data_IF_018650212344
#
_entry.id   IF_018650212344
#
_cell.length_a   1.000
_cell.length_b   1.000
_cell.length_c   1.000
_cell.angle_alpha   90.00
_cell.angle_beta   90.00
_cell.angle_gamma   90.00
#
_symmetry.space_group_name_H-M   'P 1'
#
loop_
_entity.id
_entity.type
_entity.pdbx_description
1 polymer ?
#
# COMPACT_ATOMS: atom_id res chain seq x y z
N UNK A 1 -34.61 -14.40 1.71
CA UNK A 1 -34.70 -15.57 0.81
C UNK A 1 -33.14 -15.76 1.27
N UNK A 2 -33.06 -17.13 1.55
CA UNK A 2 -32.18 -18.21 1.57
C UNK A 2 -31.70 -18.40 -0.11
N UNK A 3 -30.61 -17.84 0.04
CA UNK A 3 -30.08 -18.50 -1.45
C UNK A 3 -29.21 -19.67 -1.38
N UNK A 4 -30.04 -20.63 -2.20
CA UNK A 4 -29.44 -21.98 -1.62
C UNK A 4 -27.89 -22.11 -2.27
N UNK A 5 -27.26 -22.95 -1.13
CA UNK A 5 -26.10 -23.37 -1.18
C UNK A 5 -25.41 -23.74 -2.81
N UNK A 6 -25.80 -24.47 -3.47
CA UNK A 6 -25.35 -24.52 -4.65
C UNK A 6 -25.51 -23.41 -5.99
N UNK A 7 -26.13 -22.26 -5.69
CA UNK A 7 -26.00 -20.58 -6.01
C UNK A 7 -24.66 -20.08 -5.68
N UNK A 8 -24.55 -20.44 -4.41
CA UNK A 8 -22.86 -19.69 -4.24
C UNK A 8 -21.68 -19.98 -4.67
N UNK A 9 -21.42 -21.64 -4.60
CA UNK A 9 -20.26 -22.36 -5.49
C UNK A 9 -20.78 -21.96 -7.12
N UNK A 10 -22.02 -22.02 -7.45
CA UNK A 10 -21.75 -21.92 -9.04
C UNK A 10 -21.21 -20.15 -9.77
N UNK A 11 -21.29 -19.24 -8.30
CA UNK A 11 -20.96 -18.14 -8.68
C UNK A 11 -19.41 -17.99 -8.10
N UNK A 12 -18.74 -18.59 -7.00
CA UNK A 12 -17.27 -18.46 -6.69
C UNK A 12 -16.63 -19.12 -8.48
N UNK A 13 -16.98 -20.18 -8.92
CA UNK A 13 -16.54 -20.82 -9.47
C UNK A 13 -16.66 -19.90 -11.04
N UNK A 14 -17.63 -19.38 -11.32
CA UNK A 14 -17.62 -18.25 -12.50
C UNK A 14 -16.87 -17.49 -12.25
N UNK A 15 -16.40 -16.40 -10.82
CA UNK A 15 -15.58 -15.87 -10.94
C UNK A 15 -13.91 -16.49 -10.71
N UNK A 16 -13.77 -17.56 -10.51
CA UNK A 16 -12.11 -18.24 -10.70
C UNK A 16 -12.04 -18.58 -12.49
N UNK A 17 -13.53 -18.85 -13.10
CA UNK A 17 -13.11 -18.98 -14.31
C UNK A 17 -12.89 -17.65 -14.99
N UNK A 18 -13.64 -16.96 -14.87
CA UNK A 18 -12.94 -15.03 -15.13
C UNK A 18 -11.81 -15.03 -14.91
N UNK A 19 -11.48 -15.36 -13.81
CA UNK A 19 -10.27 -14.58 -13.30
C UNK A 19 -8.83 -15.95 -14.14
N UNK A 20 -9.29 -16.92 -13.91
CA UNK A 20 -8.39 -17.87 -14.56
C UNK A 20 -8.07 -17.78 -16.25
N UNK A 21 -9.22 -16.81 -17.01
CA UNK A 21 -9.32 -17.01 -18.48
C UNK A 21 -8.54 -15.42 -18.38
N UNK A 22 -8.73 -14.52 -17.37
CA UNK A 22 -7.70 -12.94 -17.90
C UNK A 22 -6.65 -13.38 -17.27
N UNK A 23 -5.75 -14.43 -16.49
CA UNK A 23 -4.67 -14.61 -16.15
C UNK A 23 -3.95 -15.44 -17.22
N UNK A 24 -4.70 -16.84 -17.67
CA UNK A 24 -4.33 -17.54 -18.97
C UNK A 24 -3.81 -16.76 -19.88
N UNK A 25 -4.47 -16.08 -20.30
CA UNK A 25 -4.85 -14.93 -22.05
C UNK A 25 -4.36 -14.00 -21.65
N UNK A 26 -3.81 -13.03 -20.77
CA UNK A 26 -3.32 -12.02 -20.72
C UNK A 26 -2.57 -11.24 -21.58
N UNK A 27 -2.18 -12.35 -22.59
CA UNK A 27 -1.35 -11.73 -23.83
C UNK A 27 -2.31 -11.74 -24.88
N UNK A 28 -3.70 -12.44 -24.72
CA UNK A 28 -4.78 -12.13 -25.81
C UNK A 28 -5.42 -10.34 -25.84
N UNK A 29 -5.48 -9.71 -26.78
CA UNK A 29 -5.80 -8.46 -26.64
C UNK A 29 -7.46 -8.96 -26.45
N UNK A 30 -7.68 -7.53 -25.19
CA UNK A 30 -8.92 -7.06 -24.73
C UNK A 30 -9.20 -7.90 -23.68
N UNK A 31 -8.57 -9.50 -23.51
CA UNK A 31 -9.39 -10.30 -22.88
C UNK A 31 -9.22 -9.85 -21.40
N UNK A 32 -8.10 -9.91 -20.93
CA UNK A 32 -8.25 -8.30 -19.21
C UNK A 32 -8.75 -7.63 -19.13
N UNK A 33 -9.03 -6.81 -20.27
CA UNK A 33 -10.07 -5.56 -19.87
C UNK A 33 -11.41 -6.08 -20.25
N UNK A 34 -12.06 -7.49 -20.33
CA UNK A 34 -12.82 -7.80 -20.88
C UNK A 34 -13.60 -8.58 -19.64
N UNK A 35 -12.70 -9.38 -19.16
CA UNK A 35 -12.35 -9.78 -17.53
C UNK A 35 -12.74 -9.15 -16.60
N UNK A 36 -12.06 -7.83 -16.51
CA UNK A 36 -12.19 -6.85 -15.48
C UNK A 36 -13.39 -6.14 -15.71
N UNK A 37 -14.10 -5.78 -16.51
CA UNK A 37 -15.21 -5.42 -16.93
C UNK A 37 -16.47 -6.42 -16.33
N UNK A 38 -16.59 -7.63 -16.46
CA UNK A 38 -17.20 -8.16 -15.95
C UNK A 38 -16.90 -8.40 -14.23
N UNK A 39 -15.83 -8.50 -13.97
CA UNK A 39 -15.44 -8.21 -12.50
C UNK A 39 -16.45 -6.32 -11.81
N UNK A 40 -15.85 -5.73 -12.93
CA UNK A 40 -16.70 -4.53 -11.87
C UNK A 40 -18.15 -4.40 -12.30
N UNK A 41 -18.55 -5.26 -13.31
CA UNK A 41 -19.99 -5.21 -13.11
C UNK A 41 -20.48 -6.78 -12.14
N UNK A 42 -19.85 -7.49 -11.72
CA UNK A 42 -20.00 -7.85 -10.58
C UNK A 42 -20.04 -7.01 -8.74
N UNK A 43 -19.35 -6.37 -8.67
CA UNK A 43 -18.96 -5.05 -7.92
C UNK A 43 -19.95 -4.40 -7.41
N UNK A 44 -20.90 -4.19 -8.53
CA UNK A 44 -22.18 -3.05 -9.08
C UNK A 44 -23.41 -3.65 -8.83
N UNK A 45 -23.77 -5.25 -8.49
CA UNK A 45 -24.27 -5.67 -8.36
C UNK A 45 -24.09 -6.66 -6.62
N UNK A 46 -24.87 -6.53 -5.88
CA UNK A 46 -24.96 -6.99 -4.09
C UNK A 46 -24.39 -8.47 -4.46
N UNK A 47 -23.52 -8.62 -4.98
CA UNK A 47 -22.69 -9.99 -4.85
C UNK A 47 -22.01 -10.23 -3.64
N UNK A 48 -21.92 -11.88 -3.05
CA UNK A 48 -21.31 -12.34 -1.41
C UNK A 48 -19.93 -12.67 -1.84
N UNK A 49 -19.61 -11.88 -2.67
CA UNK A 49 -18.25 -12.71 -2.95
C UNK A 49 -16.94 -11.72 -3.44
N UNK A 50 -17.05 -10.43 -3.31
CA UNK A 50 -16.32 -9.18 -3.53
C UNK A 50 -14.87 -9.47 -3.41
N UNK A 51 -14.54 -10.38 -2.39
CA UNK A 51 -12.86 -10.99 -1.35
C UNK A 51 -12.15 -11.71 -2.59
N UNK A 52 -13.27 -12.90 -3.80
CA UNK A 52 -12.91 -13.59 -4.62
C UNK A 52 -12.16 -12.77 -5.68
N UNK A 53 -12.95 -11.74 -6.13
CA UNK A 53 -12.82 -10.55 -7.50
C UNK A 53 -11.72 -10.00 -7.18
N UNK A 54 -11.38 -9.53 -5.59
CA UNK A 54 -10.11 -9.01 -5.54
C UNK A 54 -8.95 -9.75 -5.65
N UNK A 55 -8.84 -10.97 -4.85
CA UNK A 55 -7.99 -12.24 -4.95
C UNK A 55 -7.54 -12.54 -6.50
N UNK A 56 -8.70 -12.75 -7.49
CA UNK A 56 -8.34 -12.97 -8.86
C UNK A 56 -7.56 -11.37 -9.37
N UNK A 57 -8.34 -10.17 -9.62
CA UNK A 57 -7.56 -8.87 -9.77
C UNK A 57 -5.77 -9.06 -9.72
N UNK A 58 -5.93 -9.56 -8.48
CA UNK A 58 -4.44 -9.77 -7.87
C UNK A 58 -3.61 -11.08 -8.68
N UNK A 59 -4.06 -12.08 -9.14
CA UNK A 59 -3.80 -12.75 -9.88
C UNK A 59 -3.43 -12.52 -10.78
N UNK A 60 -4.30 -11.63 -12.42
CA UNK A 60 -4.13 -10.82 -13.34
C UNK A 60 -3.13 -9.78 -13.40
N UNK A 61 -2.97 -9.14 -12.15
CA UNK A 61 -1.99 -8.40 -11.63
C UNK A 61 -0.61 -9.01 -12.00
N UNK A 62 -0.09 -10.23 -11.08
CA UNK A 62 0.65 -10.77 -11.07
C UNK A 62 0.93 -11.31 -12.34
N UNK A 63 0.32 -12.21 -13.27
CA UNK A 63 0.57 -12.96 -14.66
C UNK A 63 0.89 -11.51 -15.91
N UNK A 64 1.13 -10.29 -15.40
CA UNK A 64 1.48 -9.32 -16.20
C UNK A 64 0.20 -8.60 -17.33
N UNK A 65 -1.04 -8.35 -17.04
CA UNK A 65 -2.27 -7.84 -17.21
C UNK A 65 -2.15 -6.40 -17.28
N UNK A 66 -0.86 -5.56 -17.74
CA UNK A 66 -0.35 -4.31 -17.88
C UNK A 66 -1.42 -3.22 -18.59
N UNK A 67 -2.19 -3.70 -19.74
CA UNK A 67 -3.52 -3.31 -19.81
C UNK A 67 -4.70 -2.14 -18.24
N UNK A 68 -4.53 -3.36 -17.51
CA UNK A 68 -5.46 -3.08 -16.97
C UNK A 68 -5.01 -2.93 -15.17
N UNK A 69 -3.22 -2.46 -15.53
CA UNK A 69 -2.79 -2.53 -13.95
C UNK A 69 -2.88 -1.30 -13.52
N UNK A 70 -3.67 0.08 -14.36
CA UNK A 70 -4.34 1.45 -13.76
C UNK A 70 -5.45 1.30 -13.06
N UNK A 71 -5.88 0.24 -13.98
CA UNK A 71 -7.90 0.03 -13.11
C UNK A 71 -7.77 -0.51 -11.85
N UNK A 72 -6.91 -1.87 -11.92
CA UNK A 72 -6.78 -2.71 -10.27
C UNK A 72 -6.08 -1.96 -9.27
N UNK A 73 -5.72 -1.18 -9.56
CA UNK A 73 -5.01 -0.37 -8.55
C UNK A 73 -5.69 1.25 -8.17
N UNK A 74 -6.53 1.46 -8.64
CA UNK A 74 -6.77 2.42 -8.82
C UNK A 74 -8.62 1.89 -7.33
N UNK A 75 -9.24 0.80 -8.39
CA UNK A 75 -9.34 0.33 -7.32
C UNK A 75 -9.49 -0.24 -5.76
N UNK A 76 -8.14 -0.81 -5.50
CA UNK A 76 -7.40 -1.43 -4.46
C UNK A 76 -7.20 0.02 -3.67
N UNK A 77 -6.45 1.01 -4.28
CA UNK A 77 -6.44 2.46 -3.81
C UNK A 77 -6.79 3.12 -2.73
N UNK A 78 -8.79 2.89 -4.08
CA UNK A 78 -9.65 3.38 -3.26
C UNK A 78 -10.57 2.41 -2.16
N UNK A 79 -10.30 1.64 -1.86
CA UNK A 79 -11.13 1.16 -0.84
C UNK A 79 -9.72 0.74 0.22
N UNK A 80 -8.58 1.13 0.20
CA UNK A 80 -7.66 1.62 0.97
C UNK A 80 -8.03 2.80 1.76
N UNK A 81 -8.39 4.06 1.21
CA UNK A 81 -8.35 5.23 1.64
C UNK A 81 -9.76 5.27 2.48
N UNK A 82 -10.85 4.93 1.42
CA UNK A 82 -12.25 4.43 1.94
C UNK A 82 -12.46 3.73 2.97
N UNK A 83 -11.47 3.13 3.59
CA UNK A 83 -11.52 2.01 4.94
C UNK A 83 -10.65 2.90 5.79
N UNK A 84 -9.86 3.33 5.49
CA UNK A 84 -8.87 4.43 6.42
C UNK A 84 -9.33 5.84 7.28
N UNK A 85 -10.37 6.38 5.85
CA UNK A 85 -11.19 7.89 6.47
C UNK A 85 -12.27 7.61 7.18
N UNK A 86 -13.05 6.02 7.31
CA UNK A 86 -13.71 5.53 9.27
C UNK A 86 -12.98 5.75 9.84
N UNK A 87 -11.69 5.40 10.18
CA UNK A 87 -11.14 5.49 11.74
C UNK A 87 -11.31 7.22 11.58
N UNK A 88 -11.20 7.95 10.68
CA UNK A 88 -11.58 9.72 10.85
C UNK A 88 -13.07 9.76 11.41
N UNK A 89 -13.86 9.96 10.88
CA UNK A 89 -15.15 10.08 10.77
C UNK A 89 -16.18 9.82 12.01
N UNK A 90 -16.43 10.82 12.46
CA UNK A 90 -17.24 10.57 13.84
C UNK A 90 -18.56 10.80 13.25
N UNK A 91 -19.54 10.37 12.15
CA UNK A 91 -21.26 10.72 11.87
C UNK A 91 -21.12 9.57 11.10
N UNK A 92 -22.35 8.89 12.00
CA UNK A 92 -23.01 7.41 11.48
C UNK A 92 -23.91 8.04 10.38
N UNK A 93 -23.98 9.03 9.54
CA UNK A 93 -25.51 9.54 8.74
C UNK A 93 -25.19 9.45 7.21
N UNK A 94 -24.15 8.49 6.67
CA UNK A 94 -24.85 8.12 5.16
C UNK A 94 -24.30 6.53 5.23
N UNK A 95 -25.60 5.99 4.83
CA UNK A 95 -25.71 4.42 4.06
C UNK A 95 -24.67 4.01 3.14
N UNK A 96 -24.44 4.68 2.31
CA UNK A 96 -23.57 4.54 0.60
C UNK A 96 -21.83 4.66 0.89
N UNK A 97 -21.62 5.44 1.74
CA UNK A 97 -20.00 5.63 1.83
C UNK A 97 -19.52 4.16 2.68
N UNK A 98 -20.00 3.51 2.51
CA UNK A 98 -20.05 1.94 3.57
C UNK A 98 -19.41 0.65 2.70
N UNK A 99 -19.78 1.10 1.35
CA UNK A 99 -19.86 -0.08 0.44
C UNK A 99 -18.75 -0.81 0.34
N UNK A 100 -17.40 -0.88 0.91
CA UNK A 100 -16.56 -1.61 0.75
C UNK A 100 -15.77 -1.50 1.60
N UNK A 101 -15.93 -1.28 2.78
CA UNK A 101 -15.05 -1.32 3.94
C UNK A 101 -14.29 -2.58 4.57
N UNK A 102 -15.55 -3.68 4.22
CA UNK A 102 -15.22 -5.18 4.57
C UNK A 102 -14.59 -5.42 3.25
N UNK A 103 -13.98 -5.32 2.53
CA UNK A 103 -13.12 -5.09 1.53
C UNK A 103 -11.52 -5.08 2.22
N UNK A 104 -11.31 -4.28 3.01
CA UNK A 104 -9.97 -3.79 3.58
C UNK A 104 -9.09 -4.90 3.81
N UNK A 105 -9.14 -6.06 4.33
CA UNK A 105 -8.43 -7.03 4.64
C UNK A 105 -7.96 -8.13 3.25
N UNK A 106 -8.90 -7.96 2.10
CA UNK A 106 -8.79 -8.74 0.70
C UNK A 106 -7.71 -7.36 0.23
N UNK A 107 -7.83 -6.83 -0.10
CA UNK A 107 -6.72 -5.62 -0.83
C UNK A 107 -5.59 -5.76 0.10
N UNK A 108 -5.63 -5.87 1.29
CA UNK A 108 -4.35 -5.96 1.96
C UNK A 108 -3.60 -6.69 0.93
N UNK A 109 -4.57 -8.32 1.93
CA UNK A 109 -3.76 -10.05 1.04
C UNK A 109 -3.54 -9.77 -0.05
N UNK A 110 -4.47 -9.31 -0.99
CA UNK A 110 -3.97 -9.43 -2.68
C UNK A 110 -2.71 -8.23 -2.53
N UNK A 111 -2.47 -7.34 -2.30
CA UNK A 111 -1.34 -6.36 -2.40
C UNK A 111 -0.17 -7.37 -1.36
N UNK A 112 -0.33 -7.97 -0.76
CA UNK A 112 0.62 -8.65 0.03
C UNK A 112 1.48 -9.89 -0.81
N UNK A 113 -0.32 -10.32 -1.51
CA UNK A 113 0.48 -11.47 -2.59
C UNK A 113 0.80 -10.89 -3.61
N UNK A 114 0.75 -9.60 -4.44
CA UNK A 114 1.02 -9.04 -5.28
C UNK A 114 2.52 -8.83 -5.34
N UNK A 115 2.77 -8.51 -4.18
CA UNK A 115 4.39 -7.94 -3.60
C UNK A 115 4.98 -9.34 -3.64
N UNK A 116 4.78 -10.11 -3.10
CA UNK A 116 5.67 -11.67 -2.69
C UNK A 116 5.29 -12.43 -4.11
N UNK A 117 4.77 -12.25 -5.34
CA UNK A 117 4.78 -13.10 -6.61
C UNK A 117 4.73 -12.37 -7.67
N UNK A 118 5.04 -10.72 -7.89
CA UNK A 118 5.07 -10.42 -8.98
C UNK A 118 6.89 -10.74 -9.47
N UNK A 119 7.04 -11.30 -10.85
CA UNK A 119 8.06 -11.94 -11.49
C UNK A 119 9.19 -10.87 -12.11
N UNK A 120 8.71 -10.10 -13.06
CA UNK A 120 9.13 -9.37 -14.07
C UNK A 120 9.49 -7.99 -13.42
N UNK A 121 10.59 -7.76 -13.39
CA UNK A 121 11.61 -6.17 -13.02
C UNK A 121 10.98 -5.10 -13.17
N UNK A 122 10.51 -4.91 -14.71
CA UNK A 122 9.17 -3.21 -14.57
C UNK A 122 8.44 -3.55 -13.92
N UNK A 123 7.99 -4.68 -13.80
CA UNK A 123 6.23 -4.93 -12.93
C UNK A 123 6.59 -5.00 -11.34
N UNK A 124 7.95 -5.37 -11.24
CA UNK A 124 8.26 -5.41 -9.76
C UNK A 124 8.56 -3.56 -9.12
N UNK A 125 8.97 -2.72 -10.25
CA UNK A 125 9.65 -1.66 -10.01
C UNK A 125 8.02 -0.45 -10.44
N UNK A 126 7.33 -0.87 -11.02
CA UNK A 126 5.61 -0.11 -11.10
C UNK A 126 4.47 -0.61 -9.52
N UNK A 127 5.29 -2.01 -9.11
CA UNK A 127 4.46 -1.92 -7.89
C UNK A 127 5.34 -0.87 -6.79
N UNK A 128 6.24 -0.98 -7.09
CA UNK A 128 7.20 -0.27 -6.08
C UNK A 128 6.74 0.95 -6.05
N UNK A 129 6.75 1.54 -6.96
CA UNK A 129 6.39 3.07 -6.91
C UNK A 129 4.87 3.09 -6.45
N UNK A 130 3.54 2.39 -7.04
CA UNK A 130 3.03 2.69 -6.36
C UNK A 130 2.43 2.31 -5.15
N UNK A 131 3.21 1.31 -4.20
CA UNK A 131 3.00 1.49 -3.19
C UNK A 131 3.77 2.22 -2.03
N UNK A 132 5.22 2.67 -2.74
CA UNK A 132 5.29 3.66 -1.53
C UNK A 132 4.63 5.23 -2.09
N UNK A 133 3.83 5.37 -3.06
CA UNK A 133 2.59 6.44 -3.50
C UNK A 133 1.58 6.46 -2.24
N UNK A 134 1.32 5.29 -2.23
CA UNK A 134 0.05 4.92 -1.47
C UNK A 134 0.51 5.11 -0.52
N UNK A 135 1.78 4.82 0.40
CA UNK A 135 2.07 4.71 1.48
C UNK A 135 2.23 6.35 1.78
N UNK A 136 2.90 7.41 0.81
CA UNK A 136 2.91 8.53 0.94
C UNK A 136 1.86 9.33 1.70
N UNK A 137 1.12 9.28 0.43
CA UNK A 137 -1.16 10.03 0.49
C UNK A 137 -1.57 9.47 1.84
N UNK A 138 -1.48 7.90 2.41
CA UNK A 138 -1.90 7.64 3.60
C UNK A 138 -1.46 8.54 4.33
N UNK A 139 -0.23 8.50 4.90
CA UNK A 139 0.57 9.90 5.55
C UNK A 139 0.29 10.94 5.50
N UNK A 140 0.18 11.39 4.13
CA UNK A 140 -0.14 12.99 4.14
C UNK A 140 -1.90 13.22 4.73
N UNK A 141 -2.62 12.11 4.50
CA UNK A 141 -4.26 11.89 5.27
C UNK A 141 -4.55 11.87 6.47
N UNK A 142 -3.41 11.16 7.36
CA UNK A 142 -3.08 11.24 8.83
C UNK A 142 -2.85 12.66 9.35
N UNK A 143 -1.74 13.25 8.52
CA UNK A 143 -1.46 14.30 8.98
C UNK A 143 -2.58 15.29 9.51
N UNK A 144 -3.16 15.68 7.76
CA UNK A 144 -4.46 16.71 8.04
C UNK A 144 -5.69 16.30 9.06
N UNK A 145 -5.33 14.84 9.03
CA UNK A 145 -6.66 14.39 10.06
C UNK A 145 -6.63 14.59 11.75
N UNK A 146 -5.15 14.46 11.51
CA UNK A 146 -4.28 14.96 13.12
C UNK A 146 -4.30 16.56 13.50
N UNK A 147 -4.21 17.29 12.41
CA UNK A 147 -4.38 18.84 12.69
C UNK A 147 -5.52 19.32 12.91
N UNK A 148 -6.66 18.46 12.48
CA UNK A 148 -7.87 18.78 12.77
C UNK A 148 -8.69 18.35 14.51
N UNK A 149 -7.54 17.71 14.94
CA UNK A 149 -8.57 16.48 16.01
C UNK A 149 -7.10 16.37 16.94
N UNK A 150 -6.85 16.72 18.17
CA UNK A 150 -6.07 17.63 19.22
C UNK A 150 -6.20 16.09 20.27
N UNK A 151 -6.48 14.64 19.69
CA UNK A 151 -6.52 13.24 20.44
C UNK A 151 -5.41 12.17 19.76
N UNK A 152 -4.48 12.23 20.75
CA UNK A 152 -3.46 11.02 20.50
C UNK A 152 -3.64 9.84 20.07
N UNK A 153 -4.88 9.56 20.46
CA UNK A 153 -5.18 8.28 20.06
C UNK A 153 -6.22 7.84 18.77
N UNK A 154 -6.53 9.20 17.76
CA UNK A 154 -6.61 9.09 16.26
C UNK A 154 -5.19 8.85 15.20
N UNK A 155 -3.58 9.38 16.14
CA UNK A 155 -2.69 9.01 15.40
C UNK A 155 -2.34 7.39 15.24
N UNK A 156 -2.79 6.37 16.27
CA UNK A 156 -2.51 5.20 16.31
C UNK A 156 -3.46 4.39 14.99
N UNK A 157 -4.71 4.82 14.69
CA UNK A 157 -5.39 4.32 13.20
C UNK A 157 -4.86 4.35 12.34
N UNK A 158 -4.46 6.02 11.76
CA UNK A 158 -3.88 5.41 10.63
C UNK A 158 -2.36 5.76 10.56
N UNK A 159 -1.97 5.85 11.29
CA UNK A 159 -0.43 5.05 11.56
C UNK A 159 -0.23 3.20 11.65
N UNK A 160 -1.57 3.20 11.64
CA UNK A 160 -1.89 1.28 11.60
C UNK A 160 -1.98 1.15 10.25
N UNK A 161 -2.85 1.74 9.46
CA UNK A 161 -2.83 1.57 7.78
C UNK A 161 -2.27 2.01 7.21
N UNK A 162 -1.06 2.80 7.84
CA UNK A 162 0.07 3.02 6.82
C UNK A 162 1.24 1.77 7.06
N UNK A 163 1.52 1.28 8.38
CA UNK A 163 2.23 0.93 8.61
C UNK A 163 2.66 -0.69 8.10
N UNK A 164 0.68 -1.27 7.39
CA UNK A 164 0.70 -2.54 6.86
C UNK A 164 1.08 -2.90 5.93
N UNK A 165 1.47 -1.45 4.93
CA UNK A 165 2.26 -1.22 3.78
C UNK A 165 4.02 -1.87 3.81
N UNK A 166 4.53 -2.02 4.98
CA UNK A 166 5.86 -1.78 4.84
C UNK A 166 6.04 -3.08 4.50
N UNK A 167 5.49 -4.07 4.86
CA UNK A 167 6.00 -5.74 4.84
C UNK A 167 5.67 -6.09 3.48
N UNK A 168 5.02 -5.25 2.83
CA UNK A 168 4.86 -5.47 1.47
C UNK A 168 5.98 -4.70 1.07
N UNK A 169 6.42 -3.74 0.91
CA UNK A 169 8.00 -2.91 0.56
C UNK A 169 8.46 -4.00 0.75
N UNK A 170 8.78 -4.24 2.08
CA UNK A 170 9.92 -4.90 2.02
C UNK A 170 10.24 -6.53 1.71
N UNK A 171 8.74 -6.85 0.73
CA UNK A 171 8.96 -8.60 0.07
C UNK A 171 9.02 -8.46 -0.76
N UNK A 172 8.96 -6.78 -1.82
CA UNK A 172 9.05 -6.57 -2.99
C UNK A 172 10.35 -6.44 -3.09
N UNK A 173 11.16 -5.74 -2.23
CA UNK A 173 12.47 -5.23 -2.33
C UNK A 173 13.84 -6.01 -2.38
N UNK A 174 13.46 -7.23 -1.53
CA UNK A 174 14.06 -8.39 -1.06
C UNK A 174 14.29 -9.01 -2.00
N UNK A 175 13.40 -9.46 -3.36
CA UNK A 175 13.62 -10.50 -4.27
C UNK A 175 14.12 -9.37 -5.57
N UNK A 176 14.46 -8.00 -4.92
CA UNK A 176 14.83 -6.62 -6.33
C UNK A 176 16.31 -6.54 -6.20
N UNK A 177 17.08 -6.12 -6.61
CA UNK A 177 18.43 -5.53 -6.88
C UNK A 177 18.61 -4.16 -5.54
N UNK A 178 19.99 -3.71 -5.09
CA UNK A 178 19.85 -3.09 -3.95
C UNK A 178 19.78 -1.93 -5.63
N UNK A 179 19.29 -0.64 -4.72
CA UNK A 179 18.86 0.82 -5.89
C UNK A 179 19.50 1.71 -5.33
N UNK A 180 20.67 2.05 -6.04
CA UNK A 180 22.12 2.69 -6.09
C UNK A 180 21.38 3.84 -6.32
N UNK A 181 21.03 4.16 -7.77
CA UNK A 181 20.83 5.25 -8.31
C UNK A 181 19.44 5.57 -8.85
N UNK A 182 18.63 5.46 -8.51
CA UNK A 182 16.94 6.07 -8.50
C UNK A 182 17.07 7.26 -8.84
N UNK A 183 16.26 7.44 -10.29
CA UNK A 183 15.40 8.33 -10.53
C UNK A 183 14.75 9.20 -9.50
N UNK A 184 14.99 10.62 -9.99
CA UNK A 184 14.43 11.76 -8.83
C UNK A 184 13.48 11.41 -8.19
N UNK A 185 12.47 10.44 -8.97
CA UNK A 185 10.98 10.83 -8.30
C UNK A 185 10.95 9.71 -7.18
N UNK A 186 11.88 8.43 -7.76
CA UNK A 186 11.63 6.96 -6.57
C UNK A 186 12.68 7.63 -5.32
N UNK A 187 14.02 8.61 -5.35
CA UNK A 187 14.35 8.68 -4.56
C UNK A 187 13.42 10.00 -3.48
N UNK A 188 12.43 10.53 -3.77
CA UNK A 188 11.59 11.31 -3.22
C UNK A 188 10.41 10.95 -2.56
N UNK A 189 9.93 9.69 -3.07
CA UNK A 189 9.25 8.61 -2.31
C UNK A 189 9.93 8.04 -1.50
N UNK A 190 11.04 7.17 -1.34
CA UNK A 190 12.20 6.73 -0.46
C UNK A 190 12.24 7.57 1.04
N UNK A 191 12.42 8.87 0.13
CA UNK A 191 12.65 10.14 1.50
C UNK A 191 11.14 10.30 2.45
N UNK A 192 10.25 10.66 1.99
CA UNK A 192 8.90 10.33 2.18
C UNK A 192 8.91 9.87 2.95
N UNK A 193 9.04 8.32 2.06
CA UNK A 193 8.59 6.90 3.43
C UNK A 193 9.10 7.20 4.58
N UNK A 194 10.74 7.10 4.28
CA UNK A 194 11.08 7.42 5.86
C UNK A 194 10.87 8.63 6.64
N UNK A 195 10.88 9.41 5.94
CA UNK A 195 10.13 10.61 6.62
C UNK A 195 9.10 9.97 7.63
N UNK A 196 7.94 9.44 7.05
CA UNK A 196 6.92 9.18 8.06
C UNK A 196 7.26 7.72 8.65
N UNK A 197 8.31 6.96 8.61
CA UNK A 197 8.57 5.68 9.26
C UNK A 197 9.17 6.43 10.45
N UNK A 198 9.66 7.29 10.40
CA UNK A 198 10.89 8.13 11.82
C UNK A 198 10.04 8.75 12.53
N UNK A 199 8.88 9.36 11.62
CA UNK A 199 8.18 10.61 12.88
C UNK A 199 7.03 9.75 13.86
N UNK A 200 6.95 8.53 12.86
CA UNK A 200 5.56 7.32 13.62
C UNK A 200 6.36 6.48 14.64
N UNK A 201 7.47 6.06 14.50
CA UNK A 201 8.37 5.40 15.34
C UNK A 201 8.91 3.74 14.63
N UNK A 202 8.23 3.37 13.27
CA UNK A 202 8.18 2.55 12.37
C UNK A 202 9.49 1.69 12.62
N UNK A 203 10.92 2.69 12.62
CA UNK A 203 12.02 2.24 12.64
C UNK A 203 12.52 1.93 13.96
N UNK A 204 11.54 2.04 15.36
CA UNK A 204 12.78 1.66 16.18
C UNK A 204 12.05 0.65 16.79
N UNK A 205 12.68 -0.33 17.41
CA UNK A 205 13.17 -1.49 17.59
C UNK A 205 12.79 -1.22 19.08
N UNK A 206 11.70 -2.35 19.52
CA UNK A 206 11.35 -2.38 21.10
C UNK A 206 10.48 -1.20 21.48
N UNK A 207 9.93 -0.39 20.61
CA UNK A 207 8.90 0.62 21.04
C UNK A 207 7.74 0.74 21.74
N UNK A 208 7.30 -0.99 21.40
CA UNK A 208 6.00 -1.60 21.98
C UNK A 208 5.05 -1.17 21.55
N UNK A 209 4.92 -0.08 20.34
CA UNK A 209 3.69 0.23 19.90
C UNK A 209 2.75 -0.54 18.78
N UNK A 210 4.31 -1.01 17.89
CA UNK A 210 4.00 -1.71 16.37
C UNK A 210 4.33 -2.83 16.27
N UNK A 211 3.63 -4.02 15.57
CA UNK A 211 4.56 -4.67 15.24
C UNK A 211 6.14 -5.16 14.61
N UNK A 212 6.09 -6.15 15.96
CA UNK A 212 8.26 -6.42 15.17
C UNK A 212 8.34 -6.72 13.84
N UNK A 213 7.96 -7.24 13.08
CA UNK A 213 7.56 -7.39 12.11
C UNK A 213 7.71 -6.30 10.82
N UNK A 214 7.09 -5.15 11.46
CA UNK A 214 6.77 -3.98 10.23
C UNK A 214 8.94 -3.53 11.07
N UNK A 215 9.04 -3.15 12.14
CA UNK A 215 10.08 -2.86 12.14
C UNK A 215 11.38 -3.75 11.18
N UNK A 216 11.64 -5.11 11.49
CA UNK A 216 11.96 -5.85 10.52
C UNK A 216 12.42 -5.77 8.92
N UNK A 217 11.14 -5.69 9.10
CA UNK A 217 10.82 -4.94 7.32
C UNK A 217 10.84 -3.56 7.15
N UNK A 218 11.02 -2.60 8.09
CA UNK A 218 11.89 -1.37 7.67
C UNK A 218 13.82 -1.38 8.00
N UNK A 219 13.91 -2.67 8.28
CA UNK A 219 15.45 -3.07 8.04
C UNK A 219 15.61 -3.33 6.68
N UNK A 220 15.18 -4.52 5.96
CA UNK A 220 15.09 -4.98 4.84
C UNK A 220 15.10 -3.74 4.00
N UNK A 221 13.94 -3.12 4.04
CA UNK A 221 14.08 -1.89 2.92
C UNK A 221 15.40 -1.16 2.97
N UNK A 222 15.56 -1.00 4.57
CA UNK A 222 17.32 0.09 4.27
C UNK A 222 17.83 -0.41 3.49
N UNK A 223 18.29 -2.00 3.37
CA UNK A 223 19.31 -2.60 2.98
C UNK A 223 19.51 -2.61 1.89
N UNK A 224 17.99 -2.27 0.82
CA UNK A 224 17.86 -2.41 -0.47
C UNK A 224 17.31 -0.75 -1.09
N UNK A 225 17.17 0.04 -0.07
CA UNK A 225 16.56 1.69 -0.61
C UNK A 225 18.15 2.27 -0.95
N UNK A 226 18.00 3.29 -1.72
CA UNK A 226 18.51 4.12 -1.98
C UNK A 226 19.61 5.13 -1.02
N UNK A 227 20.80 5.70 -0.79
CA UNK A 227 21.50 5.96 0.24
C UNK A 227 20.94 7.40 -0.27
N UNK A 228 20.58 8.26 0.37
CA UNK A 228 19.33 9.25 0.99
C UNK A 228 20.75 10.28 1.16
N UNK A 229 21.59 11.31 0.82
CA UNK A 229 22.13 12.25 1.08
C UNK A 229 21.40 13.07 1.61
N UNK A 230 21.60 13.84 2.84
CA UNK A 230 21.01 15.44 2.83
C UNK A 230 21.77 15.90 1.69
N UNK A 231 20.97 16.55 0.87
CA UNK A 231 21.62 17.99 -0.06
C UNK A 231 21.04 19.05 1.17
N UNK A 232 21.49 20.27 1.20
CA UNK A 232 21.91 21.23 2.30
C UNK A 232 20.96 21.74 2.00
N UNK A 233 19.78 21.93 0.64
CA UNK A 233 18.57 21.93 0.40
C UNK A 233 17.54 21.44 1.29
N UNK A 234 17.74 20.20 1.31
CA UNK A 234 16.95 19.19 2.38
C UNK A 234 16.19 19.34 3.66
N UNK A 235 17.40 20.45 4.27
CA UNK A 235 17.22 20.52 5.85
C UNK A 235 16.17 22.17 5.68
N UNK A 236 16.09 23.21 4.20
CA UNK A 236 15.66 24.21 4.05
C UNK A 236 13.84 23.82 3.27
N UNK A 237 14.01 22.55 2.84
CA UNK A 237 12.77 21.63 2.38
C UNK A 237 11.68 20.95 3.34
N UNK A 238 12.84 20.30 4.61
CA UNK A 238 12.08 19.99 5.78
C UNK A 238 11.44 21.04 6.60
N UNK A 239 12.16 21.97 6.81
CA UNK A 239 11.47 23.08 7.34
C UNK A 239 10.41 23.86 6.86
N UNK A 240 10.12 23.98 5.26
CA UNK A 240 9.45 24.63 4.90
C UNK A 240 7.49 23.75 4.77
N UNK A 241 7.93 22.07 4.32
CA UNK A 241 6.92 21.78 4.17
C UNK A 241 6.54 20.57 6.05
N UNK A 242 7.01 21.35 7.36
CA UNK A 242 6.46 20.60 8.23
C UNK A 242 6.34 21.89 9.18
N UNK A 243 5.28 22.17 9.60
CA UNK A 243 4.65 22.88 11.08
C UNK A 243 5.49 22.59 11.80
N UNK A 244 6.97 21.61 11.83
CA UNK A 244 7.36 20.91 13.29
C UNK A 244 8.91 21.86 13.49
N UNK A 245 9.06 21.81 14.81
CA UNK A 245 10.04 22.29 15.31
C UNK A 245 10.92 21.81 14.67
N UNK A 246 12.51 22.64 14.87
CA UNK A 246 13.88 22.58 14.18
C UNK A 246 14.73 21.04 14.65
N UNK A 247 14.50 20.79 15.94
CA UNK A 247 14.83 19.96 16.60
C UNK A 247 14.98 18.02 16.43
N UNK A 248 13.37 18.18 15.66
CA UNK A 248 13.09 16.92 15.28
C UNK A 248 13.47 16.61 14.04
N UNK A 249 13.26 17.62 13.40
CA UNK A 249 14.44 17.06 11.80
C UNK A 249 15.75 17.09 11.91
N UNK A 250 16.49 16.91 12.83
CA UNK A 250 17.72 16.36 13.27
C UNK A 250 17.59 15.14 13.80
N UNK A 251 16.35 15.06 14.56
CA UNK A 251 16.29 13.26 14.94
C UNK A 251 16.19 12.38 13.65
N UNK A 252 15.26 12.79 12.59
CA UNK A 252 15.29 12.33 11.37
C UNK A 252 16.35 11.70 10.57
N UNK A 253 16.98 12.72 10.42
CA UNK A 253 18.03 12.52 9.76
C UNK A 253 19.18 11.53 10.37
N UNK A 254 19.03 11.99 11.63
CA UNK A 254 20.11 11.09 12.74
C UNK A 254 19.73 9.46 13.12
N UNK A 255 18.34 9.28 13.24
CA UNK A 255 17.82 7.93 12.77
C UNK A 255 18.12 7.06 11.65
N UNK A 256 17.53 7.82 10.60
CA UNK A 256 17.96 7.30 8.77
C UNK A 256 19.22 7.08 8.68
N UNK A 257 20.35 8.19 9.04
CA UNK A 257 21.59 7.48 8.73
C UNK A 257 21.96 6.80 10.02
N UNK A 258 21.31 6.28 11.23
CA UNK A 258 21.56 5.66 12.11
C UNK A 258 21.58 4.33 11.63
N UNK A 259 20.63 3.97 11.25
CA UNK A 259 19.64 2.53 10.16
C UNK A 259 20.67 2.26 9.32
N UNK A 260 21.06 3.44 8.12
CA UNK A 260 21.88 3.05 7.01
C UNK A 260 23.43 2.59 7.73
N UNK A 261 23.77 3.17 8.33
CA UNK A 261 25.18 2.95 8.66
C UNK A 261 25.51 1.88 10.00
N UNK A 262 24.49 1.52 10.76
CA UNK A 262 24.43 0.25 11.03
C UNK A 262 24.15 -1.14 10.28
N UNK A 263 23.75 -0.93 9.30
CA UNK A 263 23.36 -2.29 7.88
C UNK A 263 24.46 -1.93 6.95
N UNK A 264 25.22 -1.09 6.98
CA UNK A 264 26.32 -0.95 6.02
C UNK A 264 27.98 -1.58 6.68
N UNK A 265 27.72 -1.68 7.79
CA UNK A 265 28.53 -3.03 8.52
C UNK A 265 28.63 -4.29 8.48
#
# INVERSE_FOLDING_TARGET
MRCSSGSSLALENAIRIVGGIGTSLVDVKDVPQLAFSIFQQAFSETSTHHDLIVAELANMWIAGAREIYDLIWLLFTKITIESSSRAYASDMTDSAEHRYAHLSLAVDNAMAKMAENVRDDEDKMTLLYRLLELFVQLGHEGRKAGEKSAKVMKVSTGAGNLGVLIPKIASLLRRSTTIHSPPVRLRNLFRDFWFYCTVLGFNVARIGLWPEEWYEAACEIACKSPVLTPQESLRAELIANTTIKSDDISLVCFAFLKLQNVISR
#
